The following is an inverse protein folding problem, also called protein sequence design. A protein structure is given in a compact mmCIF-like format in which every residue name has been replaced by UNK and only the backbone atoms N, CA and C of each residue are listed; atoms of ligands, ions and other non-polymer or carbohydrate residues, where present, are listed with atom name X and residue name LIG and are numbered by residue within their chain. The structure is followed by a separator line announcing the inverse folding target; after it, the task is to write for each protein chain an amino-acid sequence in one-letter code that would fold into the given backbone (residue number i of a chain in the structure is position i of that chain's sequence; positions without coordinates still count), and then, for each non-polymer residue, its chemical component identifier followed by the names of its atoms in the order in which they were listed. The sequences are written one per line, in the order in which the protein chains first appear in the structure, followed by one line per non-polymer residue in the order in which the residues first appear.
data_IF_899726524973
#
_entry.id   IF_899726524973
#
_cell.length_a   1.000
_cell.length_b   1.000
_cell.length_c   1.000
_cell.angle_alpha   90.00
_cell.angle_beta   90.00
_cell.angle_gamma   90.00
#
_symmetry.space_group_name_H-M   'P 1'
#
loop_
_entity.id
_entity.type
_entity.pdbx_description
1 polymer ?
#
# COMPACT_ATOMS: atom_id res chain seq x y z
N UNK A 1 2.50 -22.28 9.12
CA UNK A 1 2.72 -20.97 8.32
C UNK A 1 2.36 -20.77 6.66
N UNK A 2 1.67 -20.67 6.27
CA UNK A 2 1.22 -20.42 5.05
C UNK A 2 2.26 -19.65 3.76
N UNK A 3 2.11 -20.96 2.64
CA UNK A 3 3.24 -20.17 1.23
C UNK A 3 3.04 -18.64 1.57
N UNK A 4 4.08 -17.94 1.13
CA UNK A 4 4.03 -16.80 0.55
C UNK A 4 2.21 -16.33 -0.47
N UNK A 5 2.14 -15.47 -0.37
CA UNK A 5 0.11 -14.87 -1.09
C UNK A 5 -0.64 -16.19 -1.01
N UNK A 6 -0.75 -16.77 0.02
CA UNK A 6 -1.87 -17.61 0.44
C UNK A 6 -1.91 -17.57 1.75
N UNK A 7 -3.28 -17.73 2.03
CA UNK A 7 -4.25 -17.59 3.27
C UNK A 7 -5.32 -18.80 3.31
N UNK A 8 -5.85 -18.92 4.59
CA UNK A 8 -6.30 -20.10 5.03
C UNK A 8 -6.40 -20.60 6.55
N UNK A 9 -7.34 -20.96 7.07
CA UNK A 9 -7.43 -21.10 8.49
C UNK A 9 -6.22 -22.58 9.25
N UNK A 10 -6.49 -23.46 7.88
CA UNK A 10 -6.28 -24.68 8.11
C UNK A 10 -5.23 -25.44 7.00
N UNK A 11 -5.94 -25.48 6.10
CA UNK A 11 -4.90 -25.30 4.62
C UNK A 11 -4.55 -24.63 3.75
N UNK A 12 -4.33 -23.22 3.75
CA UNK A 12 -3.69 -22.37 2.78
C UNK A 12 -4.47 -22.39 1.51
N UNK A 13 -5.21 -22.90 1.24
CA UNK A 13 -5.69 -22.95 -0.02
C UNK A 13 -6.09 -21.42 -0.80
N UNK A 14 -6.22 -20.49 -0.23
CA UNK A 14 -6.72 -19.55 -0.70
C UNK A 14 -5.60 -18.58 -1.21
N UNK A 15 -5.52 -17.96 -2.31
CA UNK A 15 -4.45 -16.91 -3.04
C UNK A 15 -4.96 -15.78 -2.85
N UNK A 16 -4.19 -14.99 -1.84
CA UNK A 16 -3.80 -13.42 -1.97
C UNK A 16 -4.35 -13.31 -2.85
N UNK A 17 -5.14 -12.09 -3.08
CA UNK A 17 -5.65 -11.24 -4.66
C UNK A 17 -4.86 -9.68 -4.69
N UNK A 18 -3.60 -9.89 -3.92
CA UNK A 18 -2.69 -8.69 -3.50
C UNK A 18 -1.95 -8.35 -5.03
N UNK A 19 -1.65 -7.04 -5.59
CA UNK A 19 -0.47 -6.97 -6.21
C UNK A 19 0.57 -7.05 -5.94
N UNK A 20 1.55 -8.32 -6.18
CA UNK A 20 2.66 -8.38 -5.57
C UNK A 20 3.61 -7.67 -5.86
N UNK A 21 3.72 -6.28 -6.72
CA UNK A 21 4.86 -5.42 -6.51
C UNK A 21 4.50 -4.64 -5.70
N UNK A 22 3.25 -4.30 -5.10
CA UNK A 22 2.84 -3.29 -4.23
C UNK A 22 2.42 -3.59 -3.10
N UNK A 23 2.69 -4.81 -2.82
CA UNK A 23 2.11 -5.59 -1.14
C UNK A 23 3.29 -6.09 -0.62
N UNK A 24 3.58 -5.63 0.92
CA UNK A 24 4.72 -6.28 1.30
C UNK A 24 4.51 -7.48 2.19
N UNK A 25 3.01 -7.88 2.52
CA UNK A 25 2.58 -9.25 2.90
C UNK A 25 1.55 -9.42 2.55
N UNK A 26 1.16 -10.89 2.77
CA UNK A 26 -0.39 -11.29 2.75
C UNK A 26 -0.22 -11.36 3.80
N UNK A 27 -1.41 -11.32 4.92
CA UNK A 27 -2.29 -12.12 5.99
C UNK A 27 -2.46 -13.32 6.01
N UNK A 28 -1.81 -14.41 6.28
CA UNK A 28 -2.16 -15.73 6.21
C UNK A 28 -3.44 -16.21 6.72
N UNK A 29 -4.65 -15.75 7.32
CA UNK A 29 -5.51 -15.86 8.34
C UNK A 29 -6.65 -15.36 7.89
N UNK A 30 -6.35 -13.89 7.31
CA UNK A 30 -7.87 -13.57 5.83
C UNK A 30 -7.57 -13.51 5.21
N UNK A 31 -6.24 -13.26 4.38
CA UNK A 31 -5.83 -12.92 3.20
C UNK A 31 -5.72 -11.06 2.93
N UNK A 32 -5.45 -10.66 4.11
CA UNK A 32 -5.51 -8.96 3.83
C UNK A 32 -3.71 -8.92 2.94
N UNK A 33 -3.83 -7.84 2.32
CA UNK A 33 -2.79 -7.27 2.20
C UNK A 33 -2.63 -6.01 2.82
N UNK A 34 -1.02 -6.44 2.79
CA UNK A 34 -0.25 -5.09 3.56
C UNK A 34 -0.13 -4.62 2.80
N UNK A 35 0.12 -3.51 2.02
CA UNK A 35 0.22 -2.48 1.24
C UNK A 35 1.73 -1.50 1.63
N UNK A 36 2.47 -1.29 0.08
CA UNK A 36 4.08 -0.95 0.33
C UNK A 36 3.66 0.57 0.62
N UNK A 37 4.38 1.50 1.47
CA UNK A 37 4.08 2.59 1.31
C UNK A 37 3.17 3.06 0.13
N UNK A 38 2.78 4.36 -0.26
CA UNK A 38 2.16 4.64 -1.11
C UNK A 38 0.46 3.80 -1.83
N UNK A 39 0.88 3.21 -1.36
CA UNK A 39 -0.49 2.24 -1.93
C UNK A 39 -1.48 1.84 -1.54
N UNK A 40 -3.13 1.67 -1.70
CA UNK A 40 -4.34 1.77 -0.83
C UNK A 40 -4.98 0.95 -2.02
N UNK A 41 -6.17 0.55 -1.28
CA UNK A 41 -6.87 -0.47 -1.51
C UNK A 41 -6.91 -2.06 -1.12
N UNK A 42 -7.79 -3.19 -1.28
CA UNK A 42 -7.83 -4.36 -0.79
C UNK A 42 -6.65 -5.08 -1.16
N UNK A 43 -6.49 -4.94 -2.50
CA UNK A 43 -5.35 -5.61 -3.05
C UNK A 43 -4.10 -4.40 -3.87
N UNK A 44 -4.17 -3.45 -3.06
CA UNK A 44 -2.74 -2.45 -3.28
C UNK A 44 -2.66 -2.08 -4.70
N UNK A 45 -3.57 -1.93 -5.19
CA UNK A 45 -3.62 -1.68 -6.83
C UNK A 45 -3.80 -0.32 -6.85
N UNK A 46 -4.58 0.32 -5.64
CA UNK A 46 -4.74 1.75 -6.05
C UNK A 46 -3.31 2.74 -5.55
N UNK A 47 -3.00 3.79 -5.88
CA UNK A 47 -2.17 4.66 -5.39
C UNK A 47 -2.48 5.41 -4.41
N UNK A 48 -2.06 5.41 -3.40
CA UNK A 48 -2.48 6.40 -2.43
C UNK A 48 -1.90 7.95 -2.72
N UNK A 49 -2.98 9.20 -3.02
CA UNK A 49 -2.54 10.48 -2.96
C UNK A 49 -2.56 11.25 -1.35
N UNK A 50 -0.83 10.61 -1.51
CA UNK A 50 -0.35 11.61 -0.15
C UNK A 50 -0.81 13.15 0.21
N UNK A 51 -0.67 13.67 -1.15
CA UNK A 51 -0.65 15.18 -1.07
C UNK A 51 -2.13 15.66 -0.92
N UNK A 52 -3.61 15.10 -0.50
CA UNK A 52 -4.96 15.18 -0.21
C UNK A 52 -4.79 15.42 1.31
N UNK A 53 -4.30 14.81 1.92
CA UNK A 53 -4.07 15.05 3.34
C UNK A 53 -2.73 15.94 3.31
N UNK A 54 -2.64 16.80 3.35
CA UNK A 54 -1.70 18.44 3.63
C UNK A 54 -1.35 18.61 5.09
N UNK A 55 -1.05 17.18 5.57
CA UNK A 55 -0.65 17.46 7.00
C UNK A 55 1.26 17.12 6.61
N UNK A 56 1.47 17.76 7.84
CA UNK A 56 3.42 17.95 7.43
C UNK A 56 3.86 16.52 7.50
N UNK A 57 3.20 15.55 7.50
CA UNK A 57 3.84 14.43 7.17
C UNK A 57 4.00 13.77 5.56
N UNK A 58 3.31 14.44 5.03
CA UNK A 58 3.41 14.78 3.52
C UNK A 58 3.99 15.70 3.04
N UNK A 59 4.12 17.08 2.71
CA UNK A 59 5.29 17.62 2.63
C UNK A 59 5.31 19.12 3.97
N UNK A 60 6.53 19.52 4.19
CA UNK A 60 6.75 20.36 5.77
C UNK A 60 6.06 22.01 4.85
N UNK A 61 5.80 22.77 5.97
CA UNK A 61 5.00 23.52 5.29
C UNK A 61 5.98 25.15 4.42
N UNK A 62 6.91 24.71 3.92
CA UNK A 62 8.21 25.59 3.45
C UNK A 62 8.00 24.88 1.95
N UNK A 63 7.59 23.52 1.40
CA UNK A 63 7.06 23.46 -0.01
C UNK A 63 5.61 24.24 -0.57
N UNK A 64 5.93 25.12 -1.96
CA UNK A 64 4.40 25.34 -2.54
C UNK A 64 4.06 24.44 -3.30
N UNK A 65 4.28 22.90 -3.27
CA UNK A 65 3.01 22.45 -3.87
C UNK A 65 3.87 21.09 -3.55
N UNK A 66 2.88 19.96 -3.67
CA UNK A 66 2.70 18.69 -3.36
C UNK A 66 2.29 18.14 -4.62
N UNK A 67 3.04 17.10 -5.08
CA UNK A 67 2.81 16.38 -6.69
C UNK A 67 2.68 15.03 -6.48
N UNK A 68 1.69 14.12 -6.58
CA UNK A 68 1.41 13.20 -5.92
C UNK A 68 2.34 12.12 -7.50
N UNK A 69 2.63 10.59 -6.84
CA UNK A 69 3.45 10.55 -7.90
C UNK A 69 3.32 8.61 -8.01
N UNK A 70 3.15 8.05 -9.22
CA UNK A 70 3.01 6.43 -8.96
C UNK A 70 3.76 5.85 -7.55
N UNK A 71 3.39 5.51 -6.42
CA UNK A 71 3.39 4.79 -5.49
C UNK A 71 4.36 5.47 -4.19
N UNK A 72 4.55 7.08 -4.58
CA UNK A 72 4.75 8.09 -3.78
C UNK A 72 4.71 9.58 -4.12
N UNK A 73 4.89 10.56 -3.52
CA UNK A 73 4.67 11.74 -3.72
C UNK A 73 6.14 12.93 -3.99
N UNK A 74 6.10 13.53 -4.86
CA UNK A 74 7.28 14.91 -4.66
C UNK A 74 6.94 15.82 -4.14
N UNK A 75 7.66 17.01 -3.36
CA UNK A 75 7.21 18.30 -2.58
C UNK A 75 8.14 19.12 -3.59
N UNK A 76 7.57 20.19 -4.40
CA UNK A 76 8.47 21.39 -5.01
C UNK A 76 8.01 22.61 -4.12
N UNK A 77 9.47 23.09 -3.85
CA UNK A 77 9.67 24.19 -3.39
C UNK A 77 9.28 25.84 -4.15
#
# INVERSE_FOLDING_TARGET
ECPEFTYGAETCNQTCQCDKDKTVMCNNTNGECICKRGWTSQDCSQDLDECLNRTVEACPFNYKECVNTIGSFQCVC
#
